data_IF_975999971246
#
_entry.id   IF_975999971246
#
_cell.length_a   1.000
_cell.length_b   1.000
_cell.length_c   1.000
_cell.angle_alpha   90.00
_cell.angle_beta   90.00
_cell.angle_gamma   90.00
#
_symmetry.space_group_name_H-M   'P 1'
#
loop_
_entity.id
_entity.type
_entity.pdbx_description
1 polymer ?
#
# COMPACT_ATOMS: atom_id res chain seq x y z
N UNK A 1 -7.65 -32.82 0.91
CA UNK A 1 -6.74 -32.44 1.18
C UNK A 1 -6.65 -31.64 0.14
N UNK A 2 -6.79 -30.10 0.56
CA UNK A 2 -6.67 -29.33 -0.79
C UNK A 2 -5.38 -28.53 -0.50
N UNK A 3 -4.70 -28.92 -2.31
CA UNK A 3 -3.32 -27.99 -2.39
C UNK A 3 -3.76 -26.84 -2.35
N UNK A 4 -3.24 -25.93 -1.35
CA UNK A 4 -2.88 -24.57 -1.66
C UNK A 4 -2.32 -23.82 -2.60
N UNK A 5 -3.23 -23.93 -3.55
CA UNK A 5 -2.62 -22.59 -5.00
C UNK A 5 -2.20 -21.97 -4.52
N UNK A 6 -0.11 -22.14 -4.29
CA UNK A 6 0.75 -21.32 -4.19
C UNK A 6 0.24 -20.16 -4.86
N UNK A 7 0.31 -19.12 -4.59
CA UNK A 7 0.26 -17.73 -5.08
C UNK A 7 1.81 -17.69 -5.84
N UNK A 8 1.67 -17.32 -6.87
CA UNK A 8 3.06 -17.49 -7.93
C UNK A 8 3.83 -15.97 -7.47
N UNK A 9 5.40 -16.28 -7.80
CA UNK A 9 6.03 -15.05 -7.70
C UNK A 9 5.54 -14.16 -8.62
N UNK A 10 4.95 -14.46 -9.28
CA UNK A 10 4.91 -13.15 -10.46
C UNK A 10 4.04 -12.05 -9.96
N UNK A 11 3.22 -12.63 -8.50
CA UNK A 11 2.47 -11.40 -8.04
C UNK A 11 3.42 -11.03 -7.00
N UNK A 12 4.39 -11.41 -6.51
CA UNK A 12 6.00 -10.57 -6.11
C UNK A 12 5.49 -8.69 -5.66
N UNK A 13 4.74 -7.82 -6.30
CA UNK A 13 4.35 -6.69 -6.41
C UNK A 13 3.51 -6.80 -6.68
N UNK A 14 1.91 -7.47 -6.06
CA UNK A 14 0.79 -7.43 -6.53
C UNK A 14 0.05 -6.77 -5.45
N UNK A 15 0.83 -6.56 -4.42
CA UNK A 15 0.16 -6.59 -3.00
C UNK A 15 0.43 -4.70 -3.31
N UNK A 16 -0.33 -3.55 -3.65
CA UNK A 16 0.12 -2.52 -3.22
C UNK A 16 0.82 -1.76 -2.39
N UNK A 17 1.50 -1.38 -2.01
CA UNK A 17 2.34 -0.86 -0.30
C UNK A 17 1.46 0.63 -0.18
N UNK A 18 1.15 1.08 1.00
CA UNK A 18 0.43 2.38 0.96
C UNK A 18 0.82 4.04 0.20
N UNK A 19 0.50 4.70 -0.55
CA UNK A 19 0.50 5.98 -0.66
C UNK A 19 0.74 7.03 0.32
N UNK A 20 2.21 7.41 -0.09
CA UNK A 20 2.59 8.24 0.86
C UNK A 20 2.06 9.92 0.57
N UNK A 21 1.51 10.65 1.30
CA UNK A 21 1.41 12.26 1.07
C UNK A 21 2.82 12.93 1.27
N UNK A 22 2.80 13.70 -0.32
CA UNK A 22 4.30 14.36 -0.81
C UNK A 22 4.65 15.03 0.46
N UNK A 23 4.34 15.65 1.36
CA UNK A 23 4.82 16.20 2.57
C UNK A 23 4.82 15.14 3.71
N UNK A 24 4.96 14.27 3.29
CA UNK A 24 4.89 12.84 4.31
C UNK A 24 6.48 12.85 4.94
N UNK A 25 7.13 12.75 6.40
CA UNK A 25 8.26 12.88 6.81
C UNK A 25 9.14 11.78 6.35
N UNK A 26 10.06 12.07 5.84
CA UNK A 26 11.66 11.18 5.26
C UNK A 26 11.77 10.05 6.51
N UNK A 27 11.88 10.53 7.14
CA UNK A 27 12.63 10.03 8.58
C UNK A 27 11.39 9.05 9.94
N UNK A 28 10.30 9.60 9.17
CA UNK A 28 8.82 8.07 9.19
C UNK A 28 9.04 6.82 8.77
N UNK A 29 9.18 6.96 7.77
CA UNK A 29 9.44 5.83 7.09
C UNK A 29 11.08 4.70 7.25
N UNK A 30 10.17 3.81 7.37
CA UNK A 30 11.13 2.43 7.73
C UNK A 30 12.60 1.92 7.35
N UNK A 31 13.39 2.46 7.67
CA UNK A 31 14.71 2.28 7.41
C UNK A 31 15.00 1.11 6.90
N UNK A 32 14.66 0.18 7.05
CA UNK A 32 15.01 -1.38 6.54
C UNK A 32 13.51 -1.53 5.82
N UNK A 33 13.92 -1.68 4.39
CA UNK A 33 12.42 -2.00 3.46
C UNK A 33 12.48 -3.31 3.24
N UNK A 34 12.80 -4.17 3.52
CA UNK A 34 13.15 -6.20 3.79
C UNK A 34 14.13 -6.30 2.31
N UNK A 35 14.79 -5.65 2.45
CA UNK A 35 16.32 -5.41 1.59
C UNK A 35 16.67 -7.09 1.88
N UNK A 36 16.78 -7.20 2.98
CA UNK A 36 17.61 -9.13 3.31
C UNK A 36 16.55 -9.61 2.96
N UNK A 37 15.20 -10.04 2.95
CA UNK A 37 14.45 -10.80 2.65
C UNK A 37 14.28 -10.67 1.09
N UNK A 38 14.30 -9.34 0.66
CA UNK A 38 14.03 -9.18 -1.22
C UNK A 38 15.42 -10.01 -1.64
N UNK A 39 17.17 -10.13 -1.24
CA UNK A 39 17.86 -10.15 -1.64
C UNK A 39 17.87 -11.71 -1.43
N UNK A 40 17.72 -12.22 -0.70
CA UNK A 40 17.57 -13.84 0.11
C UNK A 40 16.53 -14.59 -1.11
N UNK A 41 15.54 -13.75 -1.25
CA UNK A 41 14.25 -14.32 -2.42
C UNK A 41 15.24 -14.26 -3.97
N UNK A 42 15.31 -13.44 -4.48
CA UNK A 42 16.62 -12.61 -5.58
C UNK A 42 17.35 -14.43 -6.16
N UNK A 43 18.12 -14.11 -4.60
CA UNK A 43 19.48 -15.05 -4.56
C UNK A 43 18.81 -16.41 -5.40
N UNK A 44 17.63 -16.79 -4.73
CA UNK A 44 17.19 -18.25 -4.75
C UNK A 44 16.71 -18.30 -6.46
N UNK A 45 15.72 -17.14 -6.51
CA UNK A 45 14.95 -17.46 -8.30
C UNK A 45 15.94 -17.46 -9.04
N UNK A 46 17.34 -16.83 -8.87
CA UNK A 46 18.54 -16.74 -9.50
C UNK A 46 19.08 -17.99 -9.70
N UNK A 47 19.31 -19.08 -8.72
CA UNK A 47 20.22 -20.41 -8.25
C UNK A 47 19.34 -21.35 -9.15
N UNK A 48 17.47 -21.13 -8.81
CA UNK A 48 16.99 -22.50 -9.44
C UNK A 48 16.16 -22.56 -10.22
N UNK A 49 17.01 -21.12 -11.32
CA UNK A 49 16.95 -21.76 -12.97
C UNK A 49 15.82 -21.89 -13.51
N UNK A 50 14.74 -20.65 -13.23
CA UNK A 50 13.12 -20.92 -13.56
C UNK A 50 12.30 -21.88 -13.45
N UNK A 51 12.85 -22.94 -12.36
CA UNK A 51 11.91 -23.25 -11.65
C UNK A 51 11.59 -22.96 -10.52
N UNK A 52 10.07 -22.55 -9.92
CA UNK A 52 9.26 -22.25 -8.91
C UNK A 52 9.30 -22.40 -8.07
N UNK A 53 10.55 -22.53 -6.93
CA UNK A 53 11.05 -22.95 -5.67
C UNK A 53 11.44 -22.63 -4.49
N UNK A 54 10.99 -21.31 -4.33
CA UNK A 54 11.31 -20.60 -3.47
C UNK A 54 10.19 -19.92 -2.49
N UNK A 55 9.33 -20.93 -1.90
CA UNK A 55 8.11 -20.67 -1.04
C UNK A 55 8.49 -20.53 -0.12
N UNK A 56 9.87 -20.54 0.60
CA UNK A 56 10.15 -20.02 2.00
C UNK A 56 10.76 -18.60 2.44
N UNK A 57 11.50 -18.02 0.77
CA UNK A 57 12.12 -16.94 0.90
C UNK A 57 10.87 -16.13 0.76
N UNK A 58 9.75 -16.21 -0.34
CA UNK A 58 8.97 -15.72 -1.04
C UNK A 58 8.21 -15.28 0.61
N UNK A 59 7.93 -16.22 1.70
CA UNK A 59 6.83 -15.63 2.65
C UNK A 59 7.64 -15.00 3.76
N UNK A 60 8.72 -15.24 3.84
CA UNK A 60 9.51 -14.51 4.90
C UNK A 60 9.63 -12.72 4.36
N UNK A 61 9.71 -12.47 2.63
CA UNK A 61 9.43 -11.01 2.36
C UNK A 61 8.22 -10.38 2.29
N UNK A 62 7.34 -11.68 2.12
CA UNK A 62 5.60 -10.99 2.71
C UNK A 62 5.46 -10.97 4.11
N UNK A 63 6.20 -11.75 4.99
CA UNK A 63 6.22 -11.47 6.80
C UNK A 63 7.14 -9.61 6.70
N UNK A 64 8.23 -10.05 6.30
CA UNK A 64 8.67 -8.15 6.12
C UNK A 64 7.81 -7.00 5.65
N UNK A 65 7.63 -7.19 4.61
CA UNK A 65 6.64 -6.16 3.68
C UNK A 65 5.40 -5.95 4.74
N UNK A 66 4.60 -6.72 4.99
CA UNK A 66 3.79 -6.76 5.91
C UNK A 66 3.68 -5.93 7.14
N UNK A 67 4.84 -6.07 7.58
CA UNK A 67 5.41 -5.53 8.95
C UNK A 67 5.94 -4.14 8.84
N UNK A 68 6.46 -3.82 8.08
CA UNK A 68 6.47 -2.53 7.36
C UNK A 68 5.71 -1.66 6.95
N UNK A 69 4.87 -2.26 6.40
CA UNK A 69 3.79 -1.82 5.53
C UNK A 69 2.46 -1.21 7.09
N UNK A 70 2.71 -2.01 8.40
CA UNK A 70 2.03 -1.82 9.34
C UNK A 70 2.85 -0.59 9.68
N UNK A 71 4.10 -0.54 10.36
CA UNK A 71 4.35 0.10 10.59
C UNK A 71 4.80 2.12 10.11
N UNK A 72 4.53 1.63 8.71
CA UNK A 72 4.23 2.49 7.96
C UNK A 72 2.61 3.33 7.63
N UNK A 73 1.86 2.54 7.97
CA UNK A 73 0.73 3.11 8.42
C UNK A 73 0.02 3.69 9.50
N UNK A 74 0.89 2.71 10.68
CA UNK A 74 0.49 3.80 12.07
C UNK A 74 1.16 4.94 11.94
N UNK A 75 2.58 5.18 11.44
CA UNK A 75 3.19 6.18 10.87
C UNK A 75 2.29 7.53 10.78
N UNK A 76 1.83 7.02 9.48
CA UNK A 76 1.20 7.97 8.58
C UNK A 76 -0.20 8.09 9.21
N UNK A 77 -0.71 7.74 9.98
CA UNK A 77 -1.90 7.96 10.82
C UNK A 77 -1.39 8.97 11.53
N UNK A 78 -0.66 8.62 12.50
CA UNK A 78 -0.04 9.59 13.97
C UNK A 78 0.57 11.21 13.09
N UNK A 79 0.87 10.85 12.57
CA UNK A 79 1.61 12.31 11.50
C UNK A 79 0.35 12.78 11.48
N UNK A 80 -0.42 12.28 10.36
CA UNK A 80 -1.54 13.24 9.47
C UNK A 80 -2.93 13.34 10.61
N UNK A 81 -3.03 12.75 11.67
CA UNK A 81 -4.06 12.94 12.90
C UNK A 81 -3.62 14.52 13.09
N UNK A 82 -2.08 14.69 13.81
CA UNK A 82 -1.37 15.61 14.49
C UNK A 82 -1.56 16.84 13.21
N UNK A 83 -0.88 16.81 11.92
CA UNK A 83 -1.02 17.56 11.30
C UNK A 83 -1.99 18.36 10.73
N UNK A 84 -3.25 17.82 10.56
CA UNK A 84 -4.37 18.27 10.29
C UNK A 84 -5.05 18.71 11.92
N UNK A 85 -4.62 18.30 13.27
CA UNK A 85 -5.42 18.59 14.56
C UNK A 85 -5.25 20.21 14.70
N UNK A 86 -3.73 20.52 13.77
CA UNK A 86 -2.95 22.09 14.23
C UNK A 86 -3.83 22.71 13.37
N UNK A 87 -5.12 22.47 12.85
CA UNK A 87 -5.09 23.41 11.79
C UNK A 87 -6.49 23.69 12.52
N UNK A 88 -6.50 25.13 11.77
CA UNK A 88 -7.93 25.70 11.75
C UNK A 88 -9.23 24.96 11.18
N UNK A 89 -10.43 24.82 12.13
CA UNK A 89 -11.76 23.91 11.55
C UNK A 89 -11.91 24.13 9.78
N UNK A 90 -11.59 25.89 9.54
CA UNK A 90 -11.99 25.57 8.23
C UNK A 90 -10.70 25.05 7.25
N UNK A 91 -9.78 24.71 7.59
CA UNK A 91 -8.31 24.11 6.78
C UNK A 91 -8.69 22.17 7.05
N UNK A 92 -9.42 21.98 8.51
CA UNK A 92 -9.56 20.91 8.60
C UNK A 92 -10.38 20.36 7.47
N UNK A 93 -11.37 20.99 7.36
CA UNK A 93 -12.65 20.76 6.39
C UNK A 93 -12.08 20.24 5.01
N UNK A 94 -11.53 21.19 4.30
CA UNK A 94 -11.06 21.68 3.21
C UNK A 94 -10.27 20.51 3.01
N UNK A 95 -9.31 20.11 4.14
CA UNK A 95 -8.65 18.93 4.09
C UNK A 95 -9.00 17.77 3.65
N UNK A 96 -10.11 17.16 4.40
CA UNK A 96 -11.49 16.37 4.36
C UNK A 96 -12.07 16.09 2.85
N UNK A 97 -12.52 17.53 2.88
CA UNK A 97 -13.12 17.56 1.57
C UNK A 97 -12.02 17.09 0.05
N UNK A 98 -10.76 17.29 0.25
CA UNK A 98 -9.81 17.18 -0.58
C UNK A 98 -9.72 15.73 -0.38
N UNK A 99 -9.88 15.01 0.32
CA UNK A 99 -9.67 13.14 0.26
C UNK A 99 -10.84 12.79 -0.58
N UNK A 100 -12.38 13.48 -0.02
CA UNK A 100 -13.12 13.25 -0.85
C UNK A 100 -13.23 13.20 -2.06
N UNK A 101 -12.90 14.40 -3.02
CA UNK A 101 -13.08 14.83 -4.05
C UNK A 101 -11.93 13.94 -4.58
N UNK A 102 -10.55 13.31 -4.06
CA UNK A 102 -9.15 12.41 -4.15
C UNK A 102 -10.69 11.26 -4.77
N UNK A 103 -10.80 10.76 -3.70
CA UNK A 103 -11.95 9.59 -3.47
C UNK A 103 -13.00 8.95 -5.38
N UNK A 104 -13.57 10.09 -4.65
CA UNK A 104 -14.55 10.56 -6.29
C UNK A 104 -13.85 10.51 -7.22
N UNK A 105 -12.70 10.77 -7.65
CA UNK A 105 -12.48 10.82 -8.83
C UNK A 105 -11.55 9.80 -9.28
N UNK A 106 -10.86 8.83 -8.06
CA UNK A 106 -10.71 7.66 -8.27
C UNK A 106 -12.00 6.93 -8.66
N UNK A 107 -12.62 7.03 -8.29
CA UNK A 107 -14.06 5.90 -8.25
C UNK A 107 -14.48 5.92 -9.70
N UNK A 108 -14.64 7.33 -10.04
CA UNK A 108 -15.41 7.43 -11.43
C UNK A 108 -14.06 7.08 -12.64
N UNK A 109 -13.05 7.44 -12.32
CA UNK A 109 -11.55 6.69 -13.32
C UNK A 109 -11.46 5.17 -13.09
N UNK A 110 -12.05 4.40 -12.30
CA UNK A 110 -11.85 2.94 -12.16
C UNK A 110 -13.41 2.80 -12.69
N UNK A 111 -14.41 3.21 -12.34
CA UNK A 111 -15.74 3.00 -13.35
C UNK A 111 -15.10 2.81 -14.82
N UNK A 112 -14.87 4.00 -15.37
CA UNK A 112 -14.65 4.23 -16.74
C UNK A 112 -13.07 3.37 -17.18
N UNK A 113 -12.49 2.82 -16.67
CA UNK A 113 -11.58 2.08 -17.33
C UNK A 113 -11.97 0.86 -17.67
N UNK A 114 -11.31 0.32 -18.97
CA UNK A 114 -11.21 -0.76 -19.22
C UNK A 114 -10.76 -1.76 -18.23
N UNK A 115 -11.52 -3.36 -18.53
CA UNK A 115 -11.46 -4.48 -17.70
C UNK A 115 -10.13 -5.51 -17.95
N UNK A 116 -9.92 -5.11 -19.59
CA UNK A 116 -8.46 -6.43 -20.14
C UNK A 116 -7.47 -5.99 -19.61
N UNK A 117 -6.45 -7.43 -19.53
CA UNK A 117 -5.31 -7.01 -18.96
C UNK A 117 -3.99 -6.01 -18.70
N UNK A 118 -4.59 -4.89 -19.75
CA UNK A 118 -3.28 -4.04 -20.08
C UNK A 118 -4.12 -2.92 -19.12
N UNK A 119 -5.12 -3.05 -18.44
CA UNK A 119 -5.33 -1.85 -17.16
C UNK A 119 -5.46 -2.68 -15.90
N UNK A 120 -4.99 -3.96 -15.76
CA UNK A 120 -5.67 -4.43 -14.57
C UNK A 120 -5.09 -4.14 -13.22
N UNK A 121 -3.35 -3.89 -13.17
CA UNK A 121 -2.39 -3.76 -12.29
C UNK A 121 -2.84 -2.15 -12.32
N UNK A 122 -3.53 -1.16 -13.08
CA UNK A 122 -3.76 0.22 -12.72
C UNK A 122 -5.21 0.25 -11.85
N UNK A 123 -6.25 -0.77 -12.25
CA UNK A 123 -7.26 -0.48 -11.72
C UNK A 123 -7.12 -0.99 -10.11
N UNK A 124 -6.75 -1.96 -10.28
CA UNK A 124 -5.79 -2.37 -8.64
C UNK A 124 -5.64 -1.42 -7.88
N UNK A 125 -4.47 -0.91 -8.47
CA UNK A 125 -3.96 0.10 -7.81
C UNK A 125 -4.87 1.51 -7.78
N UNK A 126 -5.89 2.22 -7.93
CA UNK A 126 -6.12 3.26 -8.14
C UNK A 126 -7.51 2.63 -6.83
N UNK A 127 -7.81 1.20 -6.70
CA UNK A 127 -8.75 0.68 -5.58
C UNK A 127 -8.21 0.63 -4.23
N UNK A 128 -6.72 0.11 -4.52
CA UNK A 128 -6.31 0.62 -2.82
C UNK A 128 -5.75 2.04 -2.67
N UNK A 129 -5.63 2.87 -3.62
CA UNK A 129 -5.45 4.49 -3.23
C UNK A 129 -6.80 4.57 -2.53
N UNK A 130 -7.90 4.18 -3.52
CA UNK A 130 -9.74 4.73 -2.98
C UNK A 130 -9.07 3.75 -1.00
N UNK A 131 -9.55 3.22 -1.17
CA UNK A 131 -9.48 2.23 0.20
C UNK A 131 -8.59 2.74 1.05
N UNK A 132 -7.36 3.07 0.86
CA UNK A 132 -6.30 3.94 1.79
C UNK A 132 -6.97 5.43 2.08
N UNK A 133 -7.56 5.99 1.13
CA UNK A 133 -8.26 7.65 1.28
C UNK A 133 -9.50 7.36 2.07
N UNK A 134 -10.04 6.12 1.87
CA UNK A 134 -11.50 5.89 2.97
C UNK A 134 -10.99 5.81 4.41
N UNK A 135 -9.62 4.99 4.69
CA UNK A 135 -9.35 4.65 6.22
C UNK A 135 -8.66 5.93 6.98
N UNK A 136 -8.01 7.11 5.68
CA UNK A 136 -7.60 8.46 6.28
C UNK A 136 -8.50 8.95 6.47
N UNK A 137 -9.67 9.11 5.84
CA UNK A 137 -10.75 10.26 6.59
C UNK A 137 -11.38 9.53 7.52
N UNK A 138 -11.78 8.41 7.67
CA UNK A 138 -11.97 7.25 8.31
C UNK A 138 -11.74 7.83 9.99
N UNK A 139 -9.87 8.10 9.98
CA UNK A 139 -8.95 8.07 11.26
C UNK A 139 -9.39 9.87 11.37
N UNK A 140 -9.62 10.59 10.53
CA UNK A 140 -9.50 12.09 10.70
C UNK A 140 -11.07 12.47 11.19
N UNK A 141 -11.86 11.74 10.82
CA UNK A 141 -13.44 12.20 11.26
C UNK A 141 -13.40 11.17 12.95
N UNK A 142 -12.66 10.64 13.09
CA UNK A 142 -12.61 10.18 14.51
C UNK A 142 -11.79 10.90 15.55
N UNK A 143 -10.76 11.62 15.21
CA UNK A 143 -9.48 11.63 16.16
C UNK A 143 -9.48 12.93 15.90
N UNK A 144 -10.18 13.95 15.25
CA UNK A 144 -9.91 15.32 14.41
C UNK A 144 -11.23 16.51 14.74
#
# INVERSE_FOLDING_TARGET
MELERGSMPKDLISEPSPSLPKDFPSELIPKNICEVEFFDLIRCTYQDGAQMTCPKEYKKFLECKRDRDLKLFNALQKWEIQRVKDHNPAMQQLYKQGLQNKISRLTEAVSTMPTNFWYLHKRQRYQTDIEQLQWRLFNLNKYV
#
